data_IF_898467073254
#
_entry.id   IF_898467073254
#
_cell.length_a   1.000
_cell.length_b   1.000
_cell.length_c   1.000
_cell.angle_alpha   90.00
_cell.angle_beta   90.00
_cell.angle_gamma   90.00
#
_symmetry.space_group_name_H-M   'P 1'
#
loop_
_entity.id
_entity.type
_entity.pdbx_description
1 polymer ?
#
# COMPACT_ATOMS: atom_id res chain seq x y z
N UNK A 1 21.77 -21.46 7.54
CA UNK A 1 21.22 -19.40 7.45
C UNK A 1 21.99 -19.13 6.57
N UNK A 2 21.67 -18.54 5.48
CA UNK A 2 22.43 -17.95 4.37
C UNK A 2 22.32 -16.42 4.87
N UNK A 3 23.96 -15.67 4.14
CA UNK A 3 24.18 -14.43 4.55
C UNK A 3 23.20 -13.56 4.14
N UNK A 4 22.15 -13.54 3.54
CA UNK A 4 20.74 -13.02 3.11
C UNK A 4 19.92 -12.68 4.47
N UNK A 5 19.75 -13.76 5.82
CA UNK A 5 19.26 -14.45 6.41
C UNK A 5 19.75 -13.61 7.53
N UNK A 6 21.21 -14.15 7.91
CA UNK A 6 21.69 -13.01 8.90
C UNK A 6 21.99 -11.61 8.95
N UNK A 7 22.21 -11.05 7.44
CA UNK A 7 21.88 -9.69 7.62
C UNK A 7 20.45 -8.83 8.05
N UNK A 8 19.44 -9.59 7.36
CA UNK A 8 17.71 -9.13 8.32
C UNK A 8 17.82 -9.78 9.59
N UNK A 9 18.33 -10.38 10.60
CA UNK A 9 18.36 -10.84 11.74
C UNK A 9 19.04 -10.06 12.19
N UNK A 10 20.16 -9.37 11.90
CA UNK A 10 21.38 -8.28 12.25
C UNK A 10 20.35 -6.59 12.21
N UNK A 11 19.68 -6.95 11.46
CA UNK A 11 19.18 -5.32 11.34
C UNK A 11 17.79 -5.26 12.01
N UNK A 12 17.22 -6.54 12.00
CA UNK A 12 15.79 -6.37 12.97
C UNK A 12 16.40 -6.25 14.39
N UNK A 13 17.51 -7.13 14.62
CA UNK A 13 17.92 -6.93 16.11
C UNK A 13 17.75 -5.39 16.70
N UNK A 14 18.70 -4.97 15.49
CA UNK A 14 19.05 -3.52 15.93
C UNK A 14 18.36 -2.55 15.85
N UNK A 15 17.28 -2.53 14.78
CA UNK A 15 16.21 -1.70 14.87
C UNK A 15 15.44 -1.90 16.19
N UNK A 16 15.15 -3.17 16.97
CA UNK A 16 14.64 -3.55 18.09
C UNK A 16 15.40 -2.68 19.21
N UNK A 17 16.47 -2.63 19.29
CA UNK A 17 17.31 -1.77 20.13
C UNK A 17 16.58 -0.36 20.21
N UNK A 18 16.39 0.13 19.12
CA UNK A 18 15.64 1.90 19.26
C UNK A 18 14.51 1.82 19.19
N UNK A 19 13.46 0.74 19.49
CA UNK A 19 12.29 1.14 19.05
C UNK A 19 11.51 1.95 20.39
N UNK A 20 12.01 1.90 21.38
CA UNK A 20 11.34 3.07 22.78
C UNK A 20 12.44 4.03 22.74
N UNK A 21 13.48 4.05 22.22
CA UNK A 21 14.15 5.73 22.92
C UNK A 21 13.95 6.93 21.91
N UNK A 22 13.48 7.84 22.70
CA UNK A 22 13.90 9.09 21.70
C UNK A 22 14.83 9.72 21.76
N UNK A 23 16.37 9.53 21.37
CA UNK A 23 17.83 10.31 21.48
C UNK A 23 17.65 10.64 19.90
N UNK A 24 17.58 12.04 20.10
CA UNK A 24 17.88 12.50 17.99
C UNK A 24 18.76 11.47 17.88
N UNK A 25 20.32 11.11 18.15
CA UNK A 25 21.35 10.33 17.51
C UNK A 25 21.04 9.09 17.39
N UNK A 26 19.50 8.41 17.75
CA UNK A 26 19.26 7.25 17.60
C UNK A 26 18.34 7.19 16.46
N UNK A 27 17.30 8.54 16.77
CA UNK A 27 16.38 8.13 15.37
C UNK A 27 17.29 8.30 13.68
N UNK A 28 18.69 9.09 13.68
CA UNK A 28 19.21 8.76 12.71
C UNK A 28 19.40 7.16 12.32
N UNK A 29 20.24 6.20 13.29
CA UNK A 29 20.69 4.92 13.51
C UNK A 29 19.26 4.27 12.87
N UNK A 30 18.18 4.54 13.27
CA UNK A 30 17.13 3.57 13.46
C UNK A 30 16.70 3.94 11.78
N UNK A 31 16.64 5.22 11.70
CA UNK A 31 16.23 5.41 9.83
C UNK A 31 17.00 4.81 8.98
N UNK A 32 18.59 4.93 9.37
CA UNK A 32 19.26 3.93 8.64
C UNK A 32 19.48 2.91 8.50
N UNK A 33 18.77 2.16 9.28
CA UNK A 33 18.97 0.84 9.93
C UNK A 33 17.80 0.04 8.73
N UNK A 34 16.48 0.79 8.85
CA UNK A 34 14.94 0.78 7.95
C UNK A 34 15.61 1.12 6.72
N UNK A 35 15.57 2.08 6.04
CA UNK A 35 16.60 2.31 4.95
C UNK A 35 17.22 0.94 4.62
N UNK A 36 18.27 0.97 5.17
CA UNK A 36 18.66 -0.35 4.77
C UNK A 36 17.88 -1.73 4.50
N UNK A 37 16.76 -2.43 5.38
CA UNK A 37 16.02 -3.16 5.47
C UNK A 37 14.92 -2.84 4.38
N UNK A 38 15.06 -1.63 4.15
CA UNK A 38 13.53 -1.18 3.02
C UNK A 38 14.42 -1.53 1.31
N UNK A 39 15.70 -1.47 1.10
CA UNK A 39 16.25 -1.90 -0.01
C UNK A 39 16.85 -3.08 0.09
N UNK A 40 16.87 -4.20 0.85
CA UNK A 40 16.84 -5.67 0.93
C UNK A 40 15.56 -6.22 0.48
N UNK A 41 14.29 -5.32 1.51
CA UNK A 41 13.19 -5.90 0.96
C UNK A 41 12.55 -5.88 -0.24
N UNK A 42 13.32 -4.54 -1.46
CA UNK A 42 13.08 -3.94 -2.29
C UNK A 42 13.65 -5.12 -3.30
N UNK A 43 14.83 -5.79 -3.19
CA UNK A 43 15.62 -6.40 -4.15
C UNK A 43 15.99 -7.41 -3.76
N UNK A 44 14.78 -7.95 -3.06
CA UNK A 44 14.43 -10.23 -3.18
C UNK A 44 12.71 -10.09 -3.19
N UNK A 45 12.76 -11.39 -3.22
CA UNK A 45 11.08 -11.67 -4.22
C UNK A 45 10.70 -12.83 -3.09
N UNK A 46 9.77 -13.45 -3.51
CA UNK A 46 8.80 -14.80 -3.08
C UNK A 46 9.63 -15.33 -1.46
N UNK A 47 10.25 -16.26 -1.25
CA UNK A 47 10.73 -16.81 0.07
C UNK A 47 11.15 -15.93 0.71
N UNK A 48 12.41 -15.61 0.19
CA UNK A 48 12.87 -14.37 1.00
C UNK A 48 11.88 -12.75 1.86
N UNK A 49 11.23 -12.25 0.95
CA UNK A 49 10.41 -11.50 1.63
C UNK A 49 9.17 -12.23 2.74
N UNK A 50 9.10 -13.00 2.35
CA UNK A 50 8.46 -14.38 3.50
C UNK A 50 9.64 -14.57 4.73
N UNK A 51 10.58 -14.86 4.77
CA UNK A 51 11.47 -14.84 5.61
C UNK A 51 11.41 -13.43 6.53
N UNK A 52 11.55 -12.07 5.76
CA UNK A 52 11.64 -10.83 6.08
C UNK A 52 10.14 -10.62 7.08
N UNK A 53 9.54 -10.90 6.61
CA UNK A 53 8.18 -10.67 7.33
C UNK A 53 7.91 -12.11 8.64
N UNK A 54 8.29 -13.11 8.52
CA UNK A 54 8.66 -14.40 9.59
C UNK A 54 9.07 -13.77 10.97
N UNK A 55 10.44 -13.71 10.30
CA UNK A 55 11.52 -12.95 11.34
C UNK A 55 10.96 -11.71 12.51
N UNK A 56 9.89 -11.33 12.51
CA UNK A 56 8.99 -10.23 12.83
C UNK A 56 9.36 -8.43 12.72
N UNK A 57 9.73 -8.51 11.05
CA UNK A 57 9.86 -7.29 10.75
C UNK A 57 8.51 -6.12 10.25
N UNK A 58 7.26 -7.02 9.82
CA UNK A 58 5.91 -6.02 10.13
C UNK A 58 5.68 -5.71 11.76
N UNK A 59 5.67 -6.58 12.46
CA UNK A 59 5.27 -6.40 13.97
C UNK A 59 6.30 -5.24 14.08
N UNK A 60 7.82 -5.02 14.72
CA UNK A 60 8.64 -3.89 14.43
C UNK A 60 7.97 -2.77 13.90
N UNK A 61 7.93 -2.84 12.76
CA UNK A 61 8.03 -1.54 11.61
C UNK A 61 6.38 -0.63 12.25
N UNK A 62 5.35 -1.75 12.25
CA UNK A 62 4.17 -1.48 12.63
C UNK A 62 4.08 -0.61 14.15
N UNK A 63 5.17 -1.57 14.92
CA UNK A 63 5.17 -0.63 16.28
C UNK A 63 6.23 0.51 16.36
N UNK A 64 6.80 1.19 15.44
CA UNK A 64 7.65 2.27 15.23
C UNK A 64 6.24 3.33 14.18
N UNK A 65 5.56 2.83 13.31
CA UNK A 65 4.53 3.91 13.15
C UNK A 65 3.93 4.13 14.31
N UNK A 66 3.23 3.12 15.51
CA UNK A 66 2.85 3.27 16.22
C UNK A 66 2.84 4.52 17.08
N UNK A 67 4.45 3.88 17.89
CA UNK A 67 5.04 5.07 18.20
C UNK A 67 4.62 6.59 17.92
N UNK A 68 5.30 6.74 16.66
CA UNK A 68 5.24 8.38 15.65
C UNK A 68 4.07 8.69 16.26
N UNK A 69 3.09 7.98 15.47
CA UNK A 69 1.35 8.25 15.99
C UNK A 69 0.79 8.89 17.36
N UNK A 70 1.48 7.90 17.94
CA UNK A 70 1.39 8.46 19.72
C UNK A 70 1.71 9.82 19.83
N UNK A 71 2.91 10.13 19.34
CA UNK A 71 3.68 11.05 19.82
C UNK A 71 3.08 12.76 18.31
N UNK A 72 2.14 12.13 17.61
CA UNK A 72 1.76 13.36 16.50
C UNK A 72 2.63 13.14 15.91
N UNK A 73 4.07 12.66 15.32
CA UNK A 73 5.06 13.43 14.59
C UNK A 73 5.32 12.73 13.40
N UNK A 74 5.36 13.37 12.31
CA UNK A 74 5.75 12.67 11.19
C UNK A 74 7.31 12.99 10.87
N UNK A 75 7.80 12.06 10.41
CA UNK A 75 9.55 12.53 9.79
C UNK A 75 9.33 11.23 9.23
N UNK A 76 10.51 11.11 8.17
CA UNK A 76 11.16 10.66 7.11
C UNK A 76 11.08 8.71 7.94
N UNK A 77 11.20 8.66 9.01
CA UNK A 77 11.12 7.43 9.35
C UNK A 77 9.60 6.79 9.40
N UNK A 78 8.87 7.43 9.51
CA UNK A 78 7.68 7.04 9.29
C UNK A 78 7.53 6.32 7.78
N UNK A 79 7.98 7.41 6.91
CA UNK A 79 7.43 7.56 5.18
C UNK A 79 8.61 6.09 5.01
N UNK A 80 10.14 5.93 5.31
CA UNK A 80 10.80 4.48 5.06
C UNK A 80 9.83 3.42 5.75
N UNK A 81 9.42 3.66 6.61
CA UNK A 81 8.63 2.86 7.73
C UNK A 81 7.53 1.91 6.59
N UNK A 82 6.35 3.24 6.09
CA UNK A 82 5.44 2.56 5.28
C UNK A 82 5.91 2.03 3.72
N UNK A 83 6.62 2.73 3.01
CA UNK A 83 7.86 2.35 2.00
C UNK A 83 8.45 0.89 2.11
N UNK A 84 8.87 -0.02 3.72
CA UNK A 84 9.63 -1.00 3.98
C UNK A 84 8.37 -1.89 3.65
N UNK A 85 7.10 -1.39 4.69
CA UNK A 85 5.68 -2.60 5.04
C UNK A 85 5.16 -2.90 3.07
N UNK A 86 5.39 -1.59 2.38
CA UNK A 86 4.69 -1.82 1.01
C UNK A 86 5.81 -2.86 0.27
N UNK A 87 7.24 -2.61 0.33
CA UNK A 87 7.87 -3.67 -0.54
C UNK A 87 7.73 -5.14 0.30
N UNK A 88 7.98 -5.20 1.47
CA UNK A 88 7.82 -6.78 2.19
C UNK A 88 6.30 -7.23 2.10
N UNK A 89 4.99 -6.91 1.39
CA UNK A 89 3.51 -7.43 0.96
C UNK A 89 3.68 -7.57 -0.22
N UNK A 90 4.41 -6.86 -0.88
CA UNK A 90 4.37 -6.95 -2.43
C UNK A 90 4.56 -8.29 -2.94
N UNK A 91 3.51 -8.99 -3.70
CA UNK A 91 3.52 -10.42 -4.29
C UNK A 91 3.95 -11.49 -2.92
N UNK A 92 3.00 -10.98 -1.82
CA UNK A 92 3.49 -11.85 -0.59
C UNK A 92 2.15 -12.22 0.39
N UNK A 93 1.42 -12.96 0.24
CA UNK A 93 -0.58 -12.94 0.55
C UNK A 93 -0.10 -13.36 2.21
N UNK A 94 0.57 -13.80 2.49
CA UNK A 94 1.18 -13.93 4.02
C UNK A 94 1.58 -12.70 4.81
N UNK A 95 2.49 -11.90 4.38
CA UNK A 95 2.52 -10.70 4.66
C UNK A 95 1.46 -9.75 4.77
N UNK A 96 0.58 -9.84 3.79
CA UNK A 96 -0.51 -9.07 3.51
C UNK A 96 -1.28 -8.84 4.99
N UNK A 97 -1.74 -10.67 4.94
CA UNK A 97 -2.43 -11.07 6.23
C UNK A 97 -2.00 -10.59 7.37
N UNK A 98 -0.82 -11.15 7.39
CA UNK A 98 -0.13 -10.54 9.12
C UNK A 98 -0.10 -8.79 9.20
N UNK A 99 -0.15 -8.35 8.13
CA UNK A 99 -0.33 -6.30 8.34
C UNK A 99 -1.45 -6.37 9.31
N UNK A 100 -3.01 -6.89 8.17
CA UNK A 100 -3.97 -6.64 8.58
C UNK A 100 -4.26 -7.50 9.99
N UNK A 101 -4.49 -8.54 10.29
CA UNK A 101 -4.87 -9.62 11.17
C UNK A 101 -4.51 -9.10 12.48
N UNK A 102 -2.60 -9.73 12.19
CA UNK A 102 -2.28 -9.87 13.62
C UNK A 102 -1.31 -8.13 13.81
N UNK A 103 -1.76 -7.21 12.95
CA UNK A 103 -1.03 -6.06 13.47
C UNK A 103 -2.81 -5.17 13.24
N UNK A 104 -3.58 -5.41 13.23
CA UNK A 104 -4.48 -4.20 13.07
C UNK A 104 -3.82 -3.17 11.76
N UNK A 105 -3.54 -3.47 11.06
CA UNK A 105 -2.91 -2.46 10.08
C UNK A 105 -4.02 -1.31 9.33
N UNK A 106 -4.68 -2.02 9.31
CA UNK A 106 -6.10 -0.93 9.06
C UNK A 106 -6.56 0.29 9.61
N UNK A 107 -6.56 0.03 11.18
CA UNK A 107 -6.71 0.94 11.99
C UNK A 107 -5.50 2.26 12.25
N UNK A 108 -4.29 1.51 11.98
CA UNK A 108 -3.08 2.60 12.02
C UNK A 108 -3.01 3.23 10.32
N UNK A 109 -3.36 2.61 9.52
CA UNK A 109 -3.31 3.43 8.50
C UNK A 109 -4.56 4.71 8.28
N UNK A 110 -5.49 4.49 9.24
CA UNK A 110 -6.63 5.45 9.20
C UNK A 110 -6.59 6.12 10.33
N UNK A 111 -5.60 6.45 11.37
CA UNK A 111 -4.80 6.86 12.59
C UNK A 111 -3.91 7.94 11.56
N UNK A 112 -2.83 7.05 10.57
CA UNK A 112 -2.02 7.81 10.20
C UNK A 112 -2.69 8.91 8.80
N UNK A 113 -3.86 8.06 8.27
CA UNK A 113 -4.77 8.86 7.54
C UNK A 113 -4.81 10.63 7.51
N UNK A 114 -5.80 10.46 8.70
CA UNK A 114 -6.43 11.68 9.72
C UNK A 114 -4.94 12.89 10.35
N UNK A 115 -4.15 11.93 10.64
CA UNK A 115 -3.44 12.80 11.50
C UNK A 115 -2.40 13.61 9.67
N UNK A 116 -2.11 12.88 9.15
CA UNK A 116 -1.32 13.03 7.74
C UNK A 116 -1.97 13.27 6.52
N UNK A 117 -2.82 13.78 6.15
CA UNK A 117 -3.35 13.75 4.85
C UNK A 117 -2.71 14.72 3.75
N UNK A 118 -2.34 15.43 4.68
CA UNK A 118 -0.90 16.63 3.75
C UNK A 118 0.30 15.96 3.53
N UNK A 119 0.82 14.56 3.70
CA UNK A 119 1.96 13.89 3.74
C UNK A 119 1.76 13.22 2.63
N UNK A 120 1.58 13.98 1.32
CA UNK A 120 2.10 13.12 -0.09
C UNK A 120 2.37 11.96 0.01
N UNK A 121 3.77 12.05 0.00
CA UNK A 121 4.98 10.85 0.20
C UNK A 121 4.39 9.59 0.70
N UNK A 122 3.94 10.16 1.92
CA UNK A 122 3.54 9.08 3.08
C UNK A 122 2.34 8.44 2.29
N UNK A 123 0.83 9.05 2.09
CA UNK A 123 0.30 8.23 1.75
C UNK A 123 -0.24 7.77 0.28
N UNK A 124 0.75 8.16 -0.22
CA UNK A 124 0.94 7.46 -1.40
C UNK A 124 1.70 5.82 -0.82
N UNK A 125 2.97 5.95 -0.41
CA UNK A 125 3.37 4.50 0.16
C UNK A 125 2.53 3.83 1.30
N UNK A 126 1.19 4.02 1.85
CA UNK A 126 0.35 3.59 2.54
C UNK A 126 -0.47 3.16 1.35
N UNK A 127 -0.94 3.76 0.68
CA UNK A 127 -2.18 3.09 -0.41
C UNK A 127 -0.85 2.36 -1.31
N UNK A 128 -0.16 1.85 -1.49
CA UNK A 128 0.74 1.09 -1.90
C UNK A 128 0.72 0.02 -1.55
N UNK A 129 1.21 0.09 -0.20
CA UNK A 129 0.85 -1.21 0.50
C UNK A 129 -0.71 -1.68 0.48
N UNK A 130 -1.83 -1.14 0.16
CA UNK A 130 -2.88 -1.64 0.52
C UNK A 130 -3.90 -1.95 -0.86
N UNK A 131 -2.67 -1.68 -2.11
CA UNK A 131 -2.55 -2.19 -3.03
C UNK A 131 -2.34 -3.53 -3.56
N UNK A 132 -1.33 -3.90 -2.73
CA UNK A 132 -0.80 -5.53 -2.25
C UNK A 132 -2.05 -6.02 -1.72
N UNK A 133 -2.25 -5.45 -0.47
CA UNK A 133 -3.88 -6.34 0.01
C UNK A 133 -4.85 -6.56 -0.72
N UNK A 134 -5.09 -5.47 -1.58
CA UNK A 134 -6.38 -5.49 -2.26
C UNK A 134 -6.08 -7.07 -3.57
N UNK A 135 -5.09 -6.73 -4.51
CA UNK A 135 -4.95 -7.79 -4.92
C UNK A 135 -5.19 -9.67 -4.47
N UNK A 136 -4.85 -9.51 -3.42
CA UNK A 136 -5.34 -10.36 -2.33
C UNK A 136 -6.93 -10.77 -1.93
N UNK A 137 -7.28 -11.60 -3.08
CA UNK A 137 -8.76 -11.79 -3.06
C UNK A 137 -9.70 -11.80 -1.52
N UNK A 138 -8.90 -12.89 -0.58
CA UNK A 138 -9.28 -13.33 0.37
C UNK A 138 -9.21 -12.21 1.55
N UNK A 139 -8.57 -11.32 1.24
CA UNK A 139 -8.39 -9.95 2.25
C UNK A 139 -8.91 -8.92 1.82
N UNK A 140 -9.71 -8.77 0.53
CA UNK A 140 -10.43 -7.70 0.17
C UNK A 140 -11.40 -7.30 0.72
N UNK A 141 -12.11 -8.40 1.81
CA UNK A 141 -13.52 -7.98 2.71
C UNK A 141 -13.09 -7.23 4.17
N UNK A 142 -11.42 -7.14 4.28
CA UNK A 142 -11.31 -6.06 5.27
C UNK A 142 -11.00 -4.70 4.79
N UNK A 143 -11.46 -4.34 2.86
CA UNK A 143 -11.06 -3.43 2.55
C UNK A 143 -12.38 -2.74 2.77
N UNK A 144 -13.18 -3.50 2.28
CA UNK A 144 -15.23 -2.87 1.88
C UNK A 144 -15.66 -2.88 3.03
N UNK A 145 -15.80 -1.55 3.72
CA UNK A 145 -15.95 -0.86 5.09
C UNK A 145 -16.31 0.33 4.93
N UNK A 146 -17.89 1.18 5.56
CA UNK A 146 -18.32 2.23 5.01
C UNK A 146 -17.22 3.03 4.84
N UNK A 147 -16.59 2.97 6.35
CA UNK A 147 -15.04 4.20 6.42
C UNK A 147 -13.68 3.71 5.68
N UNK A 148 -13.63 2.40 5.31
CA UNK A 148 -12.48 2.32 4.24
C UNK A 148 -13.04 3.07 2.45
N UNK A 149 -13.98 2.64 2.83
CA UNK A 149 -14.90 2.83 1.31
C UNK A 149 -15.08 4.77 0.89
N UNK A 150 -15.69 5.42 2.38
CA UNK A 150 -15.60 6.93 1.98
C UNK A 150 -14.15 7.38 1.61
N UNK A 151 -13.28 6.62 2.46
CA UNK A 151 -11.46 7.41 2.19
C UNK A 151 -11.18 7.00 1.12
N UNK A 152 -11.48 5.92 0.01
CA UNK A 152 -11.06 5.57 -0.75
C UNK A 152 -11.81 6.35 -1.89
N UNK A 153 -12.79 6.69 -1.86
CA UNK A 153 -13.85 7.66 -2.94
C UNK A 153 -13.42 9.19 -2.73
N UNK A 154 -12.99 9.95 -1.89
CA UNK A 154 -12.25 10.70 -1.54
C UNK A 154 -10.94 11.13 -2.23
N UNK A 155 -10.04 9.99 -1.74
CA UNK A 155 -8.45 9.99 -2.69
C UNK A 155 -8.88 9.70 -3.90
N UNK A 156 -9.96 8.59 -4.45
CA UNK A 156 -9.42 8.68 -6.32
C UNK A 156 -9.74 9.86 -6.96
N UNK A 157 -11.25 10.62 -6.10
CA UNK A 157 -11.11 12.11 -6.80
C UNK A 157 -10.39 13.24 -6.57
N UNK A 158 -9.31 13.10 -5.93
CA UNK A 158 -8.19 13.94 -4.89
C UNK A 158 -7.27 14.58 -6.77
N UNK A 159 -7.98 15.32 -7.16
CA UNK A 159 -7.28 16.23 -8.39
C UNK A 159 -6.41 17.27 -7.87
N UNK A 160 -4.90 17.27 -7.75
CA UNK A 160 -4.07 18.12 -7.81
C UNK A 160 -3.61 17.82 -9.40
N UNK A 161 -3.11 19.45 -9.22
CA UNK A 161 -2.71 19.73 -11.17
C UNK A 161 -1.17 19.55 -10.81
N UNK A 162 -1.10 18.46 -11.87
CA UNK A 162 0.19 17.54 -12.07
C UNK A 162 0.62 16.15 -11.06
N UNK A 163 -0.45 15.81 -9.89
CA UNK A 163 -0.08 14.68 -9.25
C UNK A 163 -1.39 13.41 -9.34
N UNK A 164 -0.82 12.52 -9.83
CA UNK A 164 -1.79 11.47 -9.81
C UNK A 164 -1.55 10.46 -9.38
N UNK A 165 -0.30 9.83 -8.19
CA UNK A 165 0.07 8.94 -7.48
C UNK A 165 -0.74 8.51 -6.43
N UNK A 166 -1.28 9.35 -5.73
CA UNK A 166 -2.48 8.80 -4.61
C UNK A 166 -3.63 8.80 -5.58
N UNK A 167 -4.26 9.09 -6.30
CA UNK A 167 -5.76 8.61 -7.22
C UNK A 167 -5.17 7.49 -7.63
N UNK A 168 -4.43 7.42 -8.36
CA UNK A 168 -3.69 6.25 -9.40
C UNK A 168 -3.75 5.05 -7.94
N UNK A 169 -3.24 4.72 -7.78
CA UNK A 169 -2.98 3.90 -6.15
C UNK A 169 -4.11 3.79 -5.76
N UNK A 170 -5.09 4.63 -5.28
CA UNK A 170 -6.72 4.41 -4.97
C UNK A 170 -7.34 3.81 -5.87
N UNK A 171 -7.33 4.12 -7.45
CA UNK A 171 -7.86 3.39 -8.40
C UNK A 171 -7.68 2.25 -8.59
N UNK A 172 -6.86 1.73 -7.96
CA UNK A 172 -6.03 0.27 -8.26
C UNK A 172 -6.78 -0.52 -6.89
N UNK A 173 -6.34 -0.19 -5.89
CA UNK A 173 -7.49 -0.47 -4.54
C UNK A 173 -8.63 -1.13 -5.22
N UNK A 174 -9.75 0.17 -5.47
CA UNK A 174 -11.08 -0.22 -6.10
C UNK A 174 -11.30 -0.71 -7.38
N UNK A 175 -10.51 -0.99 -8.44
CA UNK A 175 -10.49 -1.79 -9.44
C UNK A 175 -10.04 -3.08 -8.42
N UNK A 176 -9.24 -3.35 -8.36
CA UNK A 176 -9.44 -4.72 -7.09
C UNK A 176 -11.02 -5.17 -6.58
N UNK A 177 -11.62 -4.51 -6.13
CA UNK A 177 -12.49 -4.70 -5.02
C UNK A 177 -13.92 -4.79 -6.16
N UNK A 178 -14.03 -3.75 -6.82
CA UNK A 178 -14.86 -4.10 -8.06
C UNK A 178 -14.85 -5.36 -8.83
N UNK A 179 -13.66 -6.36 -8.72
CA UNK A 179 -13.78 -7.30 -9.70
C UNK A 179 -14.44 -7.95 -8.62
N UNK A 180 -14.60 -8.34 -7.47
CA UNK A 180 -15.26 -9.40 -6.75
C UNK A 180 -16.78 -9.84 -7.04
N UNK A 181 -17.37 -8.51 -7.65
CA UNK A 181 -18.62 -8.82 -7.94
C UNK A 181 -19.66 -7.80 -6.82
N UNK A 182 -20.70 -7.93 -6.92
CA UNK A 182 -21.84 -7.76 -6.10
C UNK A 182 -22.14 -8.47 -4.98
N UNK A 183 -21.66 -9.25 -5.08
CA UNK A 183 -21.83 -10.47 -3.37
C UNK A 183 -20.40 -9.84 -2.20
N UNK A 184 -19.81 -9.14 -2.93
CA UNK A 184 -18.51 -9.31 -1.91
C UNK A 184 -18.59 -7.76 -1.65
N UNK A 185 -19.30 -7.13 -1.54
CA UNK A 185 -20.26 -5.43 -0.92
C UNK A 185 -21.49 -5.57 -0.43
N UNK A 186 -20.42 -6.36 0.58
CA UNK A 186 -21.89 -6.97 1.80
C UNK A 186 -22.37 -6.05 2.61
N UNK A 187 -22.14 -4.32 3.05
CA UNK A 187 -22.23 -2.97 3.40
C UNK A 187 -22.75 -2.47 2.84
N UNK A 188 -23.09 -2.25 1.21
CA UNK A 188 -22.72 -1.35 0.38
C UNK A 188 -24.13 -2.29 -1.06
N UNK A 189 -25.05 -1.26 -1.08
CA UNK A 189 -26.09 -1.78 -2.40
C UNK A 189 -25.46 -1.74 -2.85
N UNK A 190 -25.79 -2.75 -4.40
CA UNK A 190 -25.34 -2.49 -5.79
C UNK A 190 -25.36 -1.01 -6.23
N UNK A 191 -26.16 0.03 -5.67
CA UNK A 191 -25.98 1.29 -5.60
C UNK A 191 -24.75 1.54 -6.08
N UNK A 192 -24.02 1.44 -4.33
CA UNK A 192 -23.03 2.16 -4.08
C UNK A 192 -21.59 1.70 -5.08
N UNK A 193 -21.79 -0.12 -5.24
CA UNK A 193 -20.55 -0.42 -6.16
C UNK A 193 -20.85 0.50 -7.65
N UNK A 194 -21.68 0.65 -8.11
CA UNK A 194 -22.39 1.25 -9.23
C UNK A 194 -21.75 2.58 -8.96
N UNK A 195 -22.17 3.42 -8.21
CA UNK A 195 -21.59 4.96 -7.91
C UNK A 195 -19.64 4.78 -7.71
N UNK A 196 -19.29 3.69 -6.81
CA UNK A 196 -17.55 3.65 -7.32
C UNK A 196 -16.92 3.30 -8.18
N UNK A 197 -17.59 2.46 -9.43
CA UNK A 197 -17.33 2.08 -10.80
C UNK A 197 -17.31 3.53 -11.55
N UNK A 198 -18.34 4.46 -11.18
CA UNK A 198 -18.42 5.38 -12.29
C UNK A 198 -17.59 6.17 -11.62
N UNK A 199 -16.70 6.45 -10.37
CA UNK A 199 -16.14 7.33 -9.58
C UNK A 199 -14.61 7.14 -10.59
N UNK A 200 -14.70 5.79 -10.16
CA UNK A 200 -13.14 5.20 -10.63
C UNK A 200 -13.19 5.32 -12.05
N UNK A 201 -13.86 5.33 -13.42
CA UNK A 201 -14.13 5.60 -14.46
C UNK A 201 -13.89 6.92 -14.52
N UNK A 202 -14.47 7.93 -14.03
CA UNK A 202 -14.31 9.45 -14.08
C UNK A 202 -12.96 9.67 -13.87
N UNK A 203 -12.60 9.21 -12.94
CA UNK A 203 -11.09 9.35 -12.45
C UNK A 203 -10.34 9.44 -13.64
N UNK A 204 -10.05 8.51 -13.97
CA UNK A 204 -9.28 7.47 -15.22
C UNK A 204 -9.48 8.13 -16.62
N UNK A 205 -10.74 8.79 -16.65
CA UNK A 205 -10.29 9.54 -17.73
C UNK A 205 -9.72 10.82 -18.10
N UNK A 206 -9.35 11.55 -16.91
CA UNK A 206 -9.10 12.72 -16.57
C UNK A 206 -7.40 12.88 -16.21
N UNK A 207 -6.74 11.64 -16.04
CA UNK A 207 -5.06 11.46 -15.92
C UNK A 207 -4.49 11.61 -17.54
N UNK A 208 -4.04 12.56 -17.01
CA UNK A 208 -2.81 12.85 -18.54
C UNK A 208 -1.62 11.22 -18.67
N UNK A 209 -1.89 10.35 -19.94
CA UNK A 209 -1.00 9.05 -20.35
C UNK A 209 0.10 9.56 -20.45
N UNK A 210 0.87 10.44 -20.52
CA UNK A 210 1.75 10.76 -20.27
C UNK A 210 3.12 11.12 -19.25
N UNK A 211 2.32 11.23 -17.71
CA UNK A 211 2.59 11.22 -16.67
C UNK A 211 3.65 10.28 -16.09
N UNK A 212 5.16 10.59 -16.14
CA UNK A 212 5.45 9.38 -15.28
C UNK A 212 4.79 9.24 -13.69
N UNK A 213 5.17 7.94 -13.41
CA UNK A 213 5.19 7.52 -12.07
C UNK A 213 5.93 6.52 -11.40
N UNK A 214 5.95 6.70 -10.27
CA UNK A 214 7.04 5.89 -9.26
C UNK A 214 6.79 5.10 -8.73
N UNK A 215 6.85 3.94 -9.58
CA UNK A 215 5.38 2.94 -9.48
C UNK A 215 6.50 1.88 -9.99
N UNK A 216 7.12 0.83 -9.74
CA UNK A 216 7.76 -0.13 -10.43
C UNK A 216 7.24 -1.85 -10.50
N UNK A 217 6.37 -2.05 -11.22
CA UNK A 217 5.73 -3.43 -11.24
C UNK A 217 7.15 -4.68 -11.39
N UNK A 218 6.60 -5.40 -10.99
CA UNK A 218 7.12 -7.02 -10.24
C UNK A 218 6.66 -7.75 -11.30
N UNK A 219 5.71 -7.69 -11.20
CA UNK A 219 4.34 -8.26 -12.10
C UNK A 219 3.27 -7.41 -12.63
N UNK A 220 2.96 -7.69 -14.30
CA UNK A 220 1.56 -6.99 -14.48
C UNK A 220 0.50 -8.21 -14.22
N UNK A 221 0.60 -9.17 -13.78
CA UNK A 221 -0.22 -10.07 -13.51
C UNK A 221 -1.37 -9.60 -12.73
N UNK A 222 -1.59 -8.85 -11.74
CA UNK A 222 -2.32 -7.84 -11.13
C UNK A 222 -3.76 -7.32 -11.94
N UNK A 223 -2.76 -6.39 -12.86
CA UNK A 223 -3.51 -5.61 -13.87
C UNK A 223 -4.27 -6.48 -15.04
N UNK A 224 -3.54 -7.38 -15.57
CA UNK A 224 -4.16 -8.04 -16.28
C UNK A 224 -5.22 -8.96 -15.99
N UNK A 225 -5.20 -9.40 -14.46
CA UNK A 225 -6.46 -10.09 -14.12
C UNK A 225 -8.03 -9.59 -14.04
N UNK A 226 -7.77 -7.87 -14.29
CA UNK A 226 -9.04 -7.12 -14.03
C UNK A 226 -9.36 -6.36 -15.41
N UNK A 227 -8.83 -7.34 -16.98
CA UNK A 227 -8.95 -7.06 -18.21
C UNK A 227 -10.09 -8.16 -18.39
N UNK A 228 -10.54 -8.25 -17.72
CA UNK A 228 -11.78 -9.30 -17.77
C UNK A 228 -12.75 -8.64 -18.56
N UNK A 229 -13.99 -8.71 -19.72
CA UNK A 229 -15.20 -8.34 -19.97
C UNK A 229 -16.17 -8.03 -19.17
N UNK A 230 -16.34 -9.24 -17.91
CA UNK A 230 -17.85 -9.35 -17.32
C UNK A 230 -17.37 -8.17 -15.98
N UNK A 231 -16.13 -7.68 -15.59
CA UNK A 231 -15.83 -6.72 -14.65
C UNK A 231 -16.72 -5.51 -15.20
N UNK A 232 -16.67 -4.49 -14.13
CA UNK A 232 -17.20 -3.05 -13.78
C UNK A 232 -16.33 -2.50 -15.04
N UNK A 233 -16.85 -1.33 -15.51
CA UNK A 233 -15.82 -0.88 -16.68
C UNK A 233 -15.19 0.25 -15.93
N UNK A 234 -15.35 0.69 -15.05
CA UNK A 234 -14.18 1.46 -14.13
C UNK A 234 -12.72 0.45 -14.10
N UNK A 235 -13.05 -0.24 -13.07
CA UNK A 235 -12.01 -1.60 -13.41
C UNK A 235 -11.53 -1.93 -14.47
N UNK A 236 -12.27 -1.78 -15.40
CA UNK A 236 -11.27 -2.38 -16.81
C UNK A 236 -10.71 -1.14 -17.68
N UNK A 237 -11.26 0.26 -16.81
CA UNK A 237 -10.70 1.07 -17.68
C UNK A 237 -9.20 1.52 -17.00
N UNK A 238 -8.93 1.44 -15.14
CA UNK A 238 -7.89 1.66 -14.79
C UNK A 238 -7.19 0.77 -15.33
N UNK A 239 -7.14 -0.77 -15.33
CA UNK A 239 -6.35 -1.51 -15.91
C UNK A 239 -5.51 -0.74 -17.52
N UNK A 240 -6.66 -0.91 -18.03
CA UNK A 240 -6.46 -0.29 -19.72
C UNK A 240 -5.46 1.37 -19.73
N UNK A 241 -5.76 1.77 -18.75
CA UNK A 241 -4.69 3.33 -18.39
C UNK A 241 -3.66 2.97 -18.09
N UNK A 242 -3.04 2.01 -16.71
CA UNK A 242 -2.52 1.37 -16.36
C UNK A 242 -1.20 0.84 -17.48
N UNK A 243 -1.98 0.06 -18.45
CA UNK A 243 -1.11 -0.58 -19.48
C UNK A 243 -0.54 0.40 -20.84
N UNK A 244 -1.37 1.53 -20.64
CA UNK A 244 -1.35 2.24 -21.99
C UNK A 244 -0.20 3.09 -21.10
N UNK A 245 -0.35 3.86 -20.15
CA UNK A 245 0.64 4.95 -19.42
C UNK A 245 1.91 4.31 -19.86
N UNK A 246 2.23 2.96 -18.99
CA UNK A 246 3.48 2.17 -19.07
C UNK A 246 4.08 1.75 -20.50
N UNK A 247 3.13 1.55 -21.48
CA UNK A 247 3.50 1.64 -22.74
C UNK A 247 4.25 3.14 -23.61
N UNK A 248 3.85 4.20 -22.47
CA UNK A 248 3.64 5.56 -22.84
C UNK A 248 4.99 6.26 -22.45
N UNK A 249 5.41 5.94 -21.12
CA UNK A 249 6.27 6.85 -20.55
C UNK A 249 7.40 5.91 -20.36
N UNK A 250 8.06 4.60 -20.83
CA UNK A 250 8.81 3.72 -20.92
C UNK A 250 10.35 4.32 -21.53
#
# INVERSE_FOLDING_TARGET
>A
MSAFEQTVLVLIRFIQLYLFDSVVHEQILLHNALSVLNHVACSVDGQEKLFIGRVGAIEIVMGIIRRFLMKKTSCEIVEVAWTLLWNITDETPENCRRFIEDNNGLQVFHDCLDLWSDKRDLVRNMLGLLGNVAEVQLLRHYLVTAQHMEKFRILVKRSQQNDIEIPYNCGGILANILSDGVEAWTISSSIEQYIVNQEVYDATQMWDLHKSRTINYRSLTPILRLLNENFPTGCIMWAVWAMTNLTTVL
#
